data_IF_060625655003
#
_entry.id   IF_060625655003
#
_cell.length_a   1.000
_cell.length_b   1.000
_cell.length_c   1.000
_cell.angle_alpha   90.00
_cell.angle_beta   90.00
_cell.angle_gamma   90.00
#
_symmetry.space_group_name_H-M   'P 1'
#
loop_
_entity.id
_entity.type
_entity.pdbx_description
1 polymer ?
#
# COMPACT_ATOMS: atom_id res chain seq x y z
N UNK A 1 10.90 -1.54 20.82
CA UNK A 1 9.61 -1.88 19.16
C UNK A 1 9.19 -0.16 19.42
N UNK A 2 10.13 0.59 17.94
CA UNK A 2 10.14 1.93 18.18
C UNK A 2 9.51 2.22 16.82
N UNK A 3 7.57 2.13 16.80
CA UNK A 3 7.53 2.32 15.32
C UNK A 3 6.97 3.67 15.51
N UNK A 4 7.11 4.85 14.80
CA UNK A 4 7.03 6.23 15.08
C UNK A 4 5.65 6.30 14.39
N UNK A 5 4.56 5.32 14.74
CA UNK A 5 3.47 5.08 14.40
C UNK A 5 2.84 5.43 12.61
N UNK A 6 4.04 5.15 11.71
CA UNK A 6 3.90 5.68 10.84
C UNK A 6 3.16 4.33 10.02
N UNK A 7 1.69 4.16 8.83
CA UNK A 7 1.79 3.49 8.00
C UNK A 7 2.25 3.86 6.66
N UNK A 8 2.51 3.30 5.99
CA UNK A 8 2.95 3.49 4.08
C UNK A 8 2.05 3.23 3.47
N UNK A 9 1.16 4.26 2.81
CA UNK A 9 0.08 3.76 1.63
C UNK A 9 0.08 4.07 0.61
N UNK A 10 -0.11 3.43 -0.58
CA UNK A 10 -0.43 3.60 -2.10
C UNK A 10 -1.65 3.35 -2.41
N UNK A 11 -2.43 4.53 -2.94
CA UNK A 11 -3.80 4.31 -3.89
C UNK A 11 -3.39 3.40 -5.32
N UNK A 12 -4.59 2.43 -4.78
CA UNK A 12 -4.56 1.29 -6.67
C UNK A 12 -5.97 1.59 -6.66
N UNK A 13 -6.02 1.86 -7.82
CA UNK A 13 -7.32 1.61 -8.81
C UNK A 13 -7.44 0.44 -9.33
N UNK A 14 -8.63 -0.02 -8.86
CA UNK A 14 -9.33 -1.53 -9.01
C UNK A 14 -10.21 -1.34 -10.28
N UNK A 15 -10.32 -2.14 -10.89
CA UNK A 15 -11.49 -2.44 -11.85
C UNK A 15 -12.20 -3.56 -12.13
N UNK A 16 -14.08 -3.50 -11.92
CA UNK A 16 -14.79 -4.00 -11.73
C UNK A 16 -14.69 -5.24 -12.65
N UNK A 17 -14.89 -6.69 -11.98
CA UNK A 17 -14.72 -7.83 -12.85
C UNK A 17 -13.54 -8.19 -13.93
N UNK A 18 -12.68 -7.68 -13.85
CA UNK A 18 -11.28 -7.46 -14.43
C UNK A 18 -9.87 -7.64 -13.34
N UNK A 19 -9.13 -9.00 -13.69
CA UNK A 19 -8.17 -9.23 -13.61
C UNK A 19 -7.21 -8.12 -13.68
N UNK A 20 -6.60 -7.34 -12.77
CA UNK A 20 -5.68 -6.81 -13.27
C UNK A 20 -3.98 -6.81 -12.33
N UNK A 21 -2.68 -6.90 -13.06
CA UNK A 21 -1.52 -6.78 -12.33
C UNK A 21 -1.13 -5.19 -12.13
N UNK A 22 -1.13 -4.94 -10.39
CA UNK A 22 -0.69 -3.66 -9.82
C UNK A 22 0.53 -4.20 -9.58
N UNK A 23 1.76 -2.89 -10.19
CA UNK A 23 2.83 -3.19 -9.37
C UNK A 23 2.92 -1.28 -8.95
N UNK A 24 3.31 -1.17 -7.88
CA UNK A 24 3.93 -0.35 -6.59
C UNK A 24 5.48 -0.08 -5.97
N UNK A 25 5.82 0.66 -7.05
CA UNK A 25 7.09 0.93 -6.57
C UNK A 25 7.36 1.36 -4.95
N UNK A 26 8.43 0.79 -4.46
CA UNK A 26 8.04 1.39 -2.97
C UNK A 26 8.15 2.63 -2.31
N UNK A 27 8.72 3.69 -3.45
CA UNK A 27 8.95 4.55 -3.10
C UNK A 27 7.60 5.56 -3.35
N UNK A 28 6.66 5.14 -4.16
CA UNK A 28 5.40 4.86 -4.33
C UNK A 28 4.29 5.92 -2.94
N UNK A 29 5.05 4.67 -1.71
CA UNK A 29 4.39 5.02 -0.69
C UNK A 29 4.55 6.01 0.23
N UNK A 30 3.80 6.78 0.09
CA UNK A 30 3.39 8.03 1.49
C UNK A 30 3.43 7.61 3.27
N UNK A 31 4.56 7.81 3.85
CA UNK A 31 3.92 8.05 5.08
C UNK A 31 2.69 8.25 6.05
N UNK A 32 1.95 7.78 6.61
CA UNK A 32 0.71 8.11 6.96
C UNK A 32 0.42 8.30 8.51
N UNK A 33 0.41 9.05 9.40
CA UNK A 33 -0.18 8.63 10.67
C UNK A 33 -1.83 9.64 11.28
N UNK A 34 -2.63 8.68 11.50
CA UNK A 34 -3.93 9.21 11.74
C UNK A 34 -4.65 10.23 10.79
N UNK A 35 -4.20 9.93 9.35
CA UNK A 35 -4.96 10.47 8.43
C UNK A 35 -3.93 11.73 7.80
N UNK A 36 -3.30 11.86 8.14
CA UNK A 36 -2.20 12.88 7.84
C UNK A 36 -0.82 12.42 7.09
N UNK A 37 -0.75 12.94 5.97
CA UNK A 37 0.89 12.60 5.22
C UNK A 37 1.94 13.16 5.83
N UNK A 38 3.17 12.66 6.01
CA UNK A 38 4.47 13.35 6.44
C UNK A 38 5.41 13.15 5.34
N UNK A 39 5.24 14.29 4.81
CA UNK A 39 6.68 13.95 3.55
C UNK A 39 8.16 14.00 4.11
N UNK A 40 8.36 14.39 5.80
CA UNK A 40 9.51 13.82 5.62
C UNK A 40 10.07 13.10 6.80
N UNK A 41 9.10 12.00 6.68
CA UNK A 41 9.36 10.36 6.93
C UNK A 41 10.13 9.57 6.33
N UNK A 42 10.63 10.33 5.57
CA UNK A 42 11.55 9.13 4.02
C UNK A 42 10.49 8.22 3.15
N UNK A 43 11.04 7.21 2.85
CA UNK A 43 10.79 6.42 1.97
C UNK A 43 10.05 4.96 2.72
N UNK A 44 9.35 4.21 2.30
CA UNK A 44 9.60 2.82 2.87
C UNK A 44 11.20 1.94 2.75
N UNK A 45 11.57 1.65 4.02
CA UNK A 45 12.59 0.71 4.57
C UNK A 45 12.28 -0.86 3.86
N UNK A 46 12.80 -1.43 2.97
CA UNK A 46 12.00 -2.94 2.43
C UNK A 46 12.49 -3.92 3.39
N UNK A 47 13.72 -3.97 4.69
CA UNK A 47 14.10 -4.62 5.63
C UNK A 47 13.34 -4.46 6.51
N UNK A 48 12.39 -3.10 6.89
CA UNK A 48 11.79 -3.00 7.87
C UNK A 48 10.25 -3.62 8.00
N UNK A 49 9.32 -3.43 6.63
CA UNK A 49 8.38 -3.88 5.98
C UNK A 49 7.99 -5.33 6.75
N UNK A 50 7.00 -5.38 7.99
CA UNK A 50 6.56 -6.66 8.69
C UNK A 50 5.16 -7.45 7.70
N UNK A 51 4.66 -6.49 7.16
CA UNK A 51 3.06 -7.00 7.25
C UNK A 51 2.82 -5.76 5.96
N UNK A 52 1.67 -6.29 5.18
CA UNK A 52 0.39 -5.58 4.17
C UNK A 52 -0.60 -5.44 4.17
N UNK A 53 -1.34 -4.73 4.11
CA UNK A 53 -2.98 -4.54 4.37
C UNK A 53 -3.26 -3.66 3.04
N UNK A 54 -4.95 -4.31 2.87
CA UNK A 54 -5.36 -3.75 1.82
C UNK A 54 -6.73 -2.77 2.51
N UNK A 55 -7.09 -1.46 1.99
CA UNK A 55 -7.80 -0.76 2.59
C UNK A 55 -8.86 0.06 1.95
N UNK A 56 -9.91 -0.17 1.91
CA UNK A 56 -11.07 0.70 1.15
C UNK A 56 -11.03 2.15 1.60
N UNK A 57 -10.79 2.87 1.03
CA UNK A 57 -10.59 4.43 1.08
C UNK A 57 -11.34 4.96 0.41
N UNK A 58 -12.14 4.43 -0.44
CA UNK A 58 -13.63 5.67 -0.70
C UNK A 58 -14.71 6.07 -0.95
N UNK A 59 -14.63 5.60 0.75
CA UNK A 59 -16.14 6.18 1.55
C UNK A 59 -17.13 5.72 1.33
N UNK A 60 -17.28 4.90 0.26
CA UNK A 60 -18.56 4.19 -0.70
C UNK A 60 -19.02 2.90 0.45
N UNK A 61 -19.71 3.05 0.80
CA UNK A 61 -20.75 2.14 1.58
C UNK A 61 -21.33 1.34 0.27
N UNK A 62 -21.38 0.24 0.29
CA UNK A 62 -21.72 -0.60 -0.81
C UNK A 62 -21.03 -2.55 -0.83
N UNK A 63 -21.86 -3.66 -0.84
CA UNK A 63 -21.45 -4.92 -0.97
C UNK A 63 -19.62 -4.95 -1.43
N UNK A 64 -18.96 -5.53 -1.30
CA UNK A 64 -17.31 -5.46 -1.87
C UNK A 64 -17.15 -7.02 -1.71
N UNK A 65 -16.22 -6.92 -2.90
CA UNK A 65 -15.71 -7.98 -3.28
C UNK A 65 -14.12 -7.80 -3.88
N UNK A 66 -12.93 -8.67 -3.26
CA UNK A 66 -11.62 -8.30 -4.16
C UNK A 66 -11.05 -9.95 -3.69
N UNK A 67 -10.68 -10.11 -5.03
CA UNK A 67 -9.89 -11.49 -5.16
C UNK A 67 -8.19 -11.33 -4.90
N UNK A 68 -7.60 -12.01 -4.86
CA UNK A 68 -6.22 -11.68 -4.57
C UNK A 68 -5.20 -12.87 -5.30
N UNK A 69 -4.80 -13.10 -6.23
CA UNK A 69 -4.32 -14.11 -6.89
C UNK A 69 -3.15 -14.49 -6.37
N UNK A 70 -2.37 -13.67 -6.70
CA UNK A 70 -0.78 -13.78 -5.83
C UNK A 70 -0.61 -12.32 -5.43
N UNK A 71 0.83 -11.95 -4.14
CA UNK A 71 1.50 -11.17 -3.55
C UNK A 71 2.91 -11.72 -4.09
N UNK A 72 3.75 -10.32 -5.13
CA UNK A 72 4.92 -10.84 -5.03
C UNK A 72 5.98 -9.67 -5.26
N UNK A 73 7.41 -9.87 -4.40
CA UNK A 73 8.36 -9.01 -4.41
C UNK A 73 9.05 -9.36 -5.60
N UNK A 74 9.09 -8.00 -6.47
CA UNK A 74 9.95 -7.76 -7.62
C UNK A 74 11.36 -6.79 -7.19
N UNK A 75 12.39 -7.49 -7.00
CA UNK A 75 13.63 -6.93 -7.34
C UNK A 75 13.99 -6.03 -7.70
N UNK A 76 14.57 -4.77 -7.47
CA UNK A 76 14.97 -3.57 -8.76
C UNK A 76 16.45 -4.44 -9.51
N UNK A 77 16.16 -4.84 -10.30
CA UNK A 77 17.29 -5.16 -11.14
C UNK A 77 18.69 -4.15 -11.05
N UNK A 78 20.02 -4.35 -11.16
CA UNK A 78 21.47 -3.71 -10.65
C UNK A 78 21.23 -2.73 -12.50
#
# INVERSE_FOLDING_TARGET
MNSNGFSYRATVQTKKDEWIEVRVPLDKFEATSFGRVFKDAGPVKPEEVNALSFMLSDKKAGAFKMEVESIKVKRAGK
#
